data_IF_525500450452
#
_entry.id   IF_525500450452
#
_cell.length_a   1.000
_cell.length_b   1.000
_cell.length_c   1.000
_cell.angle_alpha   90.00
_cell.angle_beta   90.00
_cell.angle_gamma   90.00
#
_symmetry.space_group_name_H-M   'P 1'
#
loop_
_entity.id
_entity.type
_entity.pdbx_description
1 polymer ?
#
# COMPACT_ATOMS: atom_id res chain seq x y z
N UNK A 1 -34.52 -9.90 -9.66
CA UNK A 1 -32.86 -11.15 -10.32
C UNK A 1 -31.80 -10.38 -10.00
N UNK A 2 -31.63 -10.11 -8.87
CA UNK A 2 -29.91 -8.93 -8.76
C UNK A 2 -29.53 -10.13 -7.62
N UNK A 3 -30.27 -11.00 -6.64
CA UNK A 3 -29.44 -11.64 -5.54
C UNK A 3 -28.57 -12.79 -5.97
N UNK A 4 -29.00 -13.46 -7.77
CA UNK A 4 -28.32 -14.84 -7.95
C UNK A 4 -26.65 -14.22 -8.40
N UNK A 5 -26.08 -12.93 -8.87
CA UNK A 5 -25.11 -12.41 -9.01
C UNK A 5 -24.05 -12.36 -8.04
N UNK A 6 -24.47 -11.81 -6.84
CA UNK A 6 -23.56 -11.81 -5.52
C UNK A 6 -23.00 -13.18 -5.19
N UNK A 7 -23.37 -14.41 -5.07
CA UNK A 7 -23.18 -15.35 -4.48
C UNK A 7 -22.06 -16.19 -5.60
N UNK A 8 -22.16 -15.55 -7.20
CA UNK A 8 -21.01 -16.06 -7.68
C UNK A 8 -20.23 -14.99 -7.57
N UNK A 9 -20.17 -13.29 -7.41
CA UNK A 9 -18.99 -13.17 -7.35
C UNK A 9 -18.55 -13.12 -5.92
N UNK A 10 -19.32 -13.72 -5.06
CA UNK A 10 -18.27 -14.08 -3.65
C UNK A 10 -17.86 -15.49 -3.93
N UNK A 11 -18.21 -16.10 -4.57
CA UNK A 11 -17.46 -17.47 -4.82
C UNK A 11 -16.24 -17.42 -5.71
N UNK A 12 -16.34 -16.44 -6.32
CA UNK A 12 -14.98 -16.30 -7.63
C UNK A 12 -14.16 -15.67 -6.54
N UNK A 13 -14.55 -14.92 -5.73
CA UNK A 13 -13.37 -13.93 -4.71
C UNK A 13 -12.68 -14.84 -3.52
N UNK A 14 -13.26 -16.25 -3.24
CA UNK A 14 -13.04 -16.98 -2.25
C UNK A 14 -11.88 -18.06 -3.38
N UNK A 15 -12.51 -18.63 -4.29
CA UNK A 15 -11.66 -19.32 -5.13
C UNK A 15 -10.12 -18.37 -5.71
N UNK A 16 -10.03 -17.32 -6.49
CA UNK A 16 -8.62 -16.04 -6.29
C UNK A 16 -7.94 -16.24 -5.15
N UNK A 17 -8.70 -15.78 -3.35
CA UNK A 17 -7.66 -15.92 -2.77
C UNK A 17 -7.02 -17.06 -2.05
N UNK A 18 -7.85 -18.47 -2.49
CA UNK A 18 -7.33 -19.69 -2.33
C UNK A 18 -6.28 -20.50 -2.64
N UNK A 19 -6.16 -19.49 -4.76
CA UNK A 19 -5.09 -19.71 -5.16
C UNK A 19 -3.71 -19.28 -4.91
N UNK A 20 -3.93 -17.76 -4.26
CA UNK A 20 -3.00 -17.34 -3.81
C UNK A 20 -2.68 -17.64 -2.82
N UNK A 21 -3.61 -18.13 -1.94
CA UNK A 21 -2.73 -18.87 -0.73
C UNK A 21 -1.71 -20.10 -0.81
N UNK A 22 -2.18 -20.98 -1.79
CA UNK A 22 -1.63 -22.14 -1.95
C UNK A 22 -0.21 -21.64 -2.90
N UNK A 23 -0.18 -20.67 -3.75
CA UNK A 23 1.08 -20.39 -4.37
C UNK A 23 1.85 -19.08 -3.50
N UNK A 24 1.48 -19.07 -2.28
CA UNK A 24 2.45 -18.40 -1.02
C UNK A 24 3.06 -19.44 -0.28
N UNK A 25 2.11 -20.65 -0.59
CA UNK A 25 2.93 -21.58 0.82
C UNK A 25 3.45 -22.53 -0.16
N UNK A 26 3.34 -22.77 -1.56
CA UNK A 26 4.22 -23.34 -2.68
C UNK A 26 5.48 -22.53 -2.68
N UNK A 27 5.76 -21.73 -2.83
CA UNK A 27 6.67 -20.63 -2.85
C UNK A 27 7.74 -20.56 -1.28
N UNK A 28 6.54 -20.35 -0.57
CA UNK A 28 7.59 -20.65 0.78
C UNK A 28 8.31 -22.14 1.16
N UNK A 29 7.45 -23.27 0.65
CA UNK A 29 7.98 -24.34 0.99
C UNK A 29 9.38 -24.99 -0.33
N UNK A 30 9.25 -24.07 -1.33
CA UNK A 30 10.92 -24.39 -2.05
C UNK A 30 11.79 -24.06 -1.36
N UNK A 31 12.48 -25.26 -0.99
CA UNK A 31 14.20 -25.27 -0.49
C UNK A 31 14.75 -24.56 -1.46
N UNK A 32 14.91 -23.02 -0.72
CA UNK A 32 16.00 -22.52 -1.56
C UNK A 32 17.70 -23.34 -1.57
N UNK A 33 18.11 -23.37 -3.01
CA UNK A 33 19.44 -24.18 -2.93
C UNK A 33 20.61 -23.74 -2.34
N UNK A 34 21.29 -24.43 -1.30
CA UNK A 34 21.97 -23.99 -0.77
C UNK A 34 23.36 -23.40 -1.07
N UNK A 35 23.65 -21.80 -1.11
CA UNK A 35 24.70 -21.27 -1.82
C UNK A 35 25.83 -21.94 -0.95
N UNK A 36 27.00 -22.31 -2.48
CA UNK A 36 28.17 -23.07 -1.85
C UNK A 36 28.95 -21.82 -2.34
N UNK A 37 30.02 -21.89 -2.13
CA UNK A 37 31.52 -20.86 -2.49
C UNK A 37 31.94 -21.23 -3.98
N UNK A 38 32.06 -22.15 -4.27
CA UNK A 38 32.08 -22.43 -5.92
C UNK A 38 31.00 -21.88 -6.68
N UNK A 39 29.69 -21.89 -6.57
CA UNK A 39 28.79 -20.66 -6.88
C UNK A 39 29.09 -19.00 -6.37
N UNK A 40 29.42 -18.57 -5.60
CA UNK A 40 30.16 -16.88 -5.13
C UNK A 40 31.79 -17.22 -6.29
N UNK A 41 32.23 -18.10 -6.41
CA UNK A 41 33.58 -17.91 -6.82
C UNK A 41 33.08 -17.89 -8.46
N UNK A 42 31.99 -18.55 -8.84
CA UNK A 42 31.67 -18.64 -10.16
C UNK A 42 31.10 -17.25 -10.43
N UNK A 43 30.38 -16.78 -9.24
CA UNK A 43 29.82 -15.17 -9.71
C UNK A 43 30.50 -14.32 -9.33
N UNK A 44 31.74 -14.03 -8.57
CA UNK A 44 32.67 -12.99 -8.56
C UNK A 44 34.26 -13.20 -9.32
N UNK A 45 34.43 -14.39 -9.85
CA UNK A 45 35.86 -14.65 -10.22
C UNK A 45 35.85 -14.58 -11.96
N UNK A 46 34.89 -15.45 -12.58
CA UNK A 46 34.33 -15.63 -13.87
C UNK A 46 33.75 -13.93 -14.63
N UNK A 47 34.23 -14.08 -15.89
CA UNK A 47 33.47 -12.77 -16.91
C UNK A 47 32.07 -12.92 -16.80
N UNK A 48 31.31 -14.02 -16.84
CA UNK A 48 30.01 -14.47 -17.22
C UNK A 48 29.51 -14.26 -15.32
N UNK A 49 30.02 -14.49 -14.58
CA UNK A 49 29.69 -13.91 -13.03
C UNK A 49 29.59 -12.41 -12.91
N UNK A 50 30.54 -12.24 -13.21
CA UNK A 50 30.31 -10.84 -13.30
C UNK A 50 29.51 -10.18 -13.79
N UNK A 51 29.22 -9.95 -15.37
CA UNK A 51 27.98 -9.34 -15.88
C UNK A 51 26.74 -10.44 -15.19
N UNK A 52 26.63 -11.36 -14.79
CA UNK A 52 25.34 -11.60 -14.28
C UNK A 52 24.93 -10.62 -12.60
N UNK A 53 26.49 -10.04 -12.16
CA UNK A 53 26.11 -9.02 -11.13
C UNK A 53 25.79 -8.28 -11.47
N UNK A 54 26.77 -7.34 -12.46
CA UNK A 54 26.43 -6.29 -13.00
C UNK A 54 24.61 -6.50 -13.68
N UNK A 55 23.88 -6.96 -13.81
CA UNK A 55 22.44 -7.42 -14.15
C UNK A 55 21.88 -7.47 -13.11
N UNK A 56 22.23 -8.22 -11.88
CA UNK A 56 21.85 -7.74 -10.57
C UNK A 56 21.66 -6.70 -9.85
N UNK A 57 22.72 -5.97 -9.84
CA UNK A 57 22.89 -4.47 -9.76
C UNK A 57 21.74 -3.63 -10.16
N UNK A 58 22.06 -3.71 -11.61
CA UNK A 58 20.92 -2.88 -12.37
C UNK A 58 19.43 -2.83 -12.42
N UNK A 59 18.92 -4.11 -12.19
CA UNK A 59 17.74 -4.80 -11.41
C UNK A 59 17.54 -4.41 -10.06
N UNK A 60 18.70 -4.03 -9.43
CA UNK A 60 18.28 -3.62 -7.77
C UNK A 60 18.25 -2.67 -7.82
N UNK A 61 18.78 -1.61 -8.40
CA UNK A 61 18.94 0.51 -8.89
C UNK A 61 17.51 0.30 -9.06
N UNK A 62 16.62 -0.54 -10.24
CA UNK A 62 15.55 -0.69 -11.01
C UNK A 62 14.30 -0.69 -9.75
N UNK A 63 14.47 -1.53 -8.70
CA UNK A 63 13.58 -1.83 -7.78
C UNK A 63 13.93 -0.92 -6.70
N UNK A 64 15.11 -0.41 -6.77
CA UNK A 64 14.94 1.17 -5.52
C UNK A 64 14.54 2.09 -5.71
N UNK A 65 14.27 2.68 -7.60
CA UNK A 65 13.56 3.70 -7.55
C UNK A 65 12.00 3.71 -7.81
N UNK A 66 11.89 2.30 -7.68
CA UNK A 66 10.26 1.75 -7.58
C UNK A 66 9.83 2.44 -5.95
N UNK A 67 10.55 1.68 -5.21
CA UNK A 67 10.45 1.87 -3.80
C UNK A 67 10.26 3.62 -3.55
N UNK A 68 11.33 4.08 -3.79
CA UNK A 68 11.53 5.65 -3.64
C UNK A 68 10.22 6.23 -4.47
N UNK A 69 9.67 5.88 -5.59
CA UNK A 69 7.97 6.36 -5.80
C UNK A 69 7.08 6.07 -5.33
N UNK A 70 7.14 4.70 -4.81
CA UNK A 70 6.05 4.17 -3.56
C UNK A 70 6.05 5.00 -2.33
N UNK A 71 7.02 5.33 -1.80
CA UNK A 71 7.75 6.15 -0.74
C UNK A 71 6.64 7.59 -0.76
N UNK A 72 7.20 8.24 -2.01
CA UNK A 72 7.30 9.71 -2.36
C UNK A 72 5.57 9.64 -2.34
N UNK A 73 4.76 8.74 -2.86
CA UNK A 73 3.20 8.84 -3.03
C UNK A 73 2.54 8.34 -1.93
N UNK A 74 3.24 7.55 -0.71
CA UNK A 74 3.05 7.11 0.35
C UNK A 74 2.41 8.59 1.65
N UNK A 75 3.75 9.35 0.95
CA UNK A 75 4.04 10.77 1.70
C UNK A 75 2.42 11.34 1.10
N UNK A 76 2.64 11.46 -0.18
CA UNK A 76 1.72 12.62 -0.60
C UNK A 76 -0.15 12.38 -0.33
N UNK A 77 -0.40 11.28 -0.03
CA UNK A 77 -1.65 10.35 0.32
C UNK A 77 -1.61 10.74 1.66
N UNK A 78 -1.05 10.44 2.69
CA UNK A 78 -0.97 10.78 4.13
C UNK A 78 -0.84 12.23 4.16
N UNK A 79 -0.20 12.93 3.51
CA UNK A 79 -0.10 14.77 3.40
C UNK A 79 -1.94 15.13 3.11
N UNK A 80 -2.30 14.28 2.05
CA UNK A 80 -4.32 14.84 1.73
C UNK A 80 -4.63 14.38 2.59
N UNK A 81 -4.53 12.89 3.34
CA UNK A 81 -5.42 13.00 4.23
C UNK A 81 -5.55 13.22 5.45
N UNK A 82 -4.50 13.99 6.14
CA UNK A 82 -4.09 15.01 7.23
C UNK A 82 -5.23 16.18 6.99
N UNK A 83 -4.65 16.51 5.47
CA UNK A 83 -5.71 18.06 5.17
C UNK A 83 -6.63 17.92 5.06
N UNK A 84 -7.51 16.64 4.68
CA UNK A 84 -8.76 16.34 4.77
C UNK A 84 -9.38 16.04 5.69
N UNK A 85 -9.20 15.79 6.77
CA UNK A 85 -9.17 15.44 8.13
C UNK A 85 -9.37 16.88 8.70
N UNK A 86 -8.56 17.57 8.44
CA UNK A 86 -8.30 18.98 8.99
C UNK A 86 -9.39 20.24 8.56
N UNK A 87 -10.02 19.86 7.55
CA UNK A 87 -10.73 20.59 6.65
C UNK A 87 -12.18 19.83 7.13
N UNK A 88 -12.57 19.08 7.92
CA UNK A 88 -13.60 18.77 8.00
C UNK A 88 -13.72 19.08 9.63
N UNK A 89 -12.63 19.10 10.63
CA UNK A 89 -12.78 19.41 11.90
C UNK A 89 -12.92 20.96 12.34
N UNK A 90 -12.55 21.89 10.91
CA UNK A 90 -12.66 23.47 10.71
C UNK A 90 -14.10 23.31 10.46
N UNK A 91 -14.95 22.39 9.54
CA UNK A 91 -16.32 23.25 9.31
C UNK A 91 -17.27 22.35 10.27
N UNK A 92 -16.80 21.44 11.55
CA UNK A 92 -17.71 21.31 12.57
C UNK A 92 -17.17 22.25 13.38
N UNK A 93 -16.32 22.71 13.59
CA UNK A 93 -16.00 23.91 14.53
C UNK A 93 -16.72 25.40 14.14
N UNK A 94 -16.80 25.48 13.11
CA UNK A 94 -17.44 26.58 12.17
C UNK A 94 -19.10 26.42 12.67
N UNK A 95 -19.60 25.19 12.25
CA UNK A 95 -21.01 25.00 12.52
C UNK A 95 -21.45 24.89 13.95
N UNK A 96 -20.59 24.45 15.20
CA UNK A 96 -20.72 24.71 16.40
C UNK A 96 -20.51 26.04 16.58
N UNK A 97 -20.15 27.07 16.37
CA UNK A 97 -19.55 28.37 16.84
C UNK A 97 -20.91 28.85 16.44
N UNK A 98 -21.50 28.91 14.68
CA UNK A 98 -22.96 29.45 14.42
C UNK A 98 -24.14 29.56 15.23
N UNK A 99 -23.90 27.54 15.59
CA UNK A 99 -24.96 27.52 16.96
C UNK A 99 -24.65 28.19 18.00
N UNK A 100 -24.27 28.47 18.63
CA UNK A 100 -23.56 29.14 20.00
C UNK A 100 -24.37 30.50 19.52
N UNK A 101 -23.59 31.09 18.30
CA UNK A 101 -23.94 32.71 18.46
C UNK A 101 -25.55 32.65 17.97
N UNK A 102 -26.18 32.01 17.01
CA UNK A 102 -27.81 31.93 16.90
C UNK A 102 -28.27 31.58 18.67
N UNK A 103 -28.32 30.92 19.80
CA UNK A 103 -28.46 30.65 20.27
C UNK A 103 -28.44 31.93 21.53
N UNK A 104 -26.94 32.26 21.56
CA UNK A 104 -26.81 33.69 22.12
C UNK A 104 -27.53 34.89 21.52
N UNK A 105 -27.76 34.81 20.52
CA UNK A 105 -28.89 36.10 19.94
C UNK A 105 -30.05 36.13 20.01
N UNK A 106 -31.07 34.44 20.05
CA UNK A 106 -32.14 34.10 20.66
C UNK A 106 -32.31 34.45 21.90
N UNK A 107 -31.62 34.75 22.64
CA UNK A 107 -31.22 35.05 24.48
C UNK A 107 -31.06 36.21 24.61
N UNK A 108 -30.48 37.05 23.78
CA UNK A 108 -30.37 38.49 23.95
C UNK A 108 -31.81 39.29 23.38
N UNK A 109 -32.30 38.44 22.30
CA UNK A 109 -33.80 39.30 21.77
C UNK A 109 -35.06 38.82 22.63
N UNK A 110 -34.66 37.60 23.89
CA UNK A 110 -36.03 37.38 24.39
C UNK A 110 -35.49 38.16 25.90
N UNK A 111 -34.80 38.59 26.06
CA UNK A 111 -34.44 38.80 27.78
C UNK A 111 -35.31 40.79 27.15
#
# INVERSE_FOLDING_TARGET
MMKDKHWLIAALTVFTLGVVYVTLIAAQMNPQPEITLEDLYALLVTEDGQSRLARIEEALAAQQEKIDTIQITITRIESALLKRDWDWTLRDIEDHLRNISEKLDALLRSS
#
